data_IF_030486683093
#
_entry.id   IF_030486683093
#
_cell.length_a   1.000
_cell.length_b   1.000
_cell.length_c   1.000
_cell.angle_alpha   90.00
_cell.angle_beta   90.00
_cell.angle_gamma   90.00
#
_symmetry.space_group_name_H-M   'P 1'
#
loop_
_entity.id
_entity.type
_entity.pdbx_description
1 polymer ?
#
# COMPACT_ATOMS: atom_id res chain seq x y z
N UNK A 1 -13.31 1.77 34.57
CA UNK A 1 -12.84 1.30 33.72
C UNK A 1 -12.05 2.58 32.76
N UNK A 2 -10.87 2.62 33.08
CA UNK A 2 -10.48 4.22 32.77
C UNK A 2 -10.28 3.61 30.63
N UNK A 3 -11.37 3.95 29.62
CA UNK A 3 -10.53 3.55 28.75
C UNK A 3 -9.33 4.47 28.55
N UNK A 4 -8.28 3.74 27.87
CA UNK A 4 -7.30 4.59 27.70
C UNK A 4 -7.71 5.79 26.38
N UNK A 5 -7.15 7.41 26.05
CA UNK A 5 -7.50 7.99 25.34
C UNK A 5 -6.67 7.20 24.39
N UNK A 6 -7.91 7.18 23.43
CA UNK A 6 -7.61 6.52 21.89
C UNK A 6 -6.12 8.14 21.61
N UNK A 7 -5.11 7.39 21.38
CA UNK A 7 -3.92 7.88 20.59
C UNK A 7 -4.98 8.49 18.94
N UNK A 8 -3.95 10.11 18.75
CA UNK A 8 -4.96 10.96 17.38
C UNK A 8 -4.45 10.24 16.16
N UNK A 9 -3.57 9.59 16.33
CA UNK A 9 -3.28 8.64 14.94
C UNK A 9 -3.60 7.83 14.82
N UNK A 10 -3.98 7.18 16.11
CA UNK A 10 -5.42 5.56 15.70
C UNK A 10 -6.51 6.07 15.17
N UNK A 11 -7.34 7.37 16.21
CA UNK A 11 -8.64 7.92 15.57
C UNK A 11 -8.65 7.99 13.85
N UNK A 12 -7.46 8.84 13.56
CA UNK A 12 -7.26 9.00 12.21
C UNK A 12 -6.97 7.82 11.02
N UNK A 13 -6.69 6.89 11.95
CA UNK A 13 -5.89 5.84 11.03
C UNK A 13 -7.75 5.08 10.88
N UNK A 14 -8.43 4.95 11.87
CA UNK A 14 -9.25 4.16 11.75
C UNK A 14 -10.71 5.10 11.19
N UNK A 15 -10.94 6.38 11.29
CA UNK A 15 -11.50 7.46 10.51
C UNK A 15 -11.34 7.44 8.80
N UNK A 16 -10.21 8.01 8.93
CA UNK A 16 -9.89 8.14 7.37
C UNK A 16 -9.35 7.43 6.68
N UNK A 17 -8.29 6.63 6.73
CA UNK A 17 -7.65 5.45 5.85
C UNK A 17 -7.86 4.33 5.88
N UNK A 18 -8.56 3.42 7.38
CA UNK A 18 -9.25 1.80 6.96
C UNK A 18 -10.10 2.06 6.64
N UNK A 19 -11.36 3.00 6.38
CA UNK A 19 -12.24 3.09 5.07
C UNK A 19 -12.09 2.84 4.21
N UNK A 20 -11.07 3.47 3.53
CA UNK A 20 -10.63 3.36 2.33
C UNK A 20 -9.84 2.13 1.13
N UNK A 21 -9.22 1.58 2.22
CA UNK A 21 -8.94 0.13 2.31
C UNK A 21 -9.66 -1.20 1.67
N UNK A 22 -9.43 -1.20 0.44
CA UNK A 22 -9.95 -2.29 0.25
C UNK A 22 -10.43 -3.80 0.98
N UNK A 23 -9.12 -4.17 0.96
CA UNK A 23 -8.80 -5.53 1.88
C UNK A 23 -8.45 -5.04 3.70
N UNK A 24 -9.46 -5.23 4.28
CA UNK A 24 -9.76 -4.66 5.59
C UNK A 24 -9.12 -6.30 6.72
N UNK A 25 -8.04 -6.42 6.49
CA UNK A 25 -7.42 -7.30 6.95
C UNK A 25 -5.70 -6.93 7.77
N UNK A 26 -5.69 -7.87 8.96
CA UNK A 26 -4.74 -7.30 9.64
C UNK A 26 -4.65 -5.94 10.30
N UNK A 27 -5.73 -5.34 11.40
CA UNK A 27 -6.00 -4.25 11.26
C UNK A 27 -5.08 -3.99 12.44
N UNK A 28 -4.22 -4.55 13.55
CA UNK A 28 -3.42 -4.49 14.68
C UNK A 28 -2.40 -4.31 13.77
N UNK A 29 -1.39 -4.84 12.81
CA UNK A 29 -0.39 -4.40 12.10
C UNK A 29 -0.29 -3.45 11.03
N UNK A 30 -1.55 -3.46 10.81
CA UNK A 30 -1.48 -2.12 9.82
C UNK A 30 -1.41 -0.70 10.54
N UNK A 31 -1.99 -0.96 11.70
CA UNK A 31 -2.32 0.27 12.86
C UNK A 31 -0.79 0.84 12.90
N UNK A 32 -0.24 -0.35 13.71
CA UNK A 32 1.35 -0.43 14.29
C UNK A 32 1.94 -0.16 12.73
N UNK A 33 2.00 -0.08 11.50
CA UNK A 33 2.76 0.24 10.43
C UNK A 33 2.55 2.00 10.38
N UNK A 34 1.04 2.39 10.16
CA UNK A 34 0.69 3.80 10.38
C UNK A 34 1.48 4.73 11.15
N UNK A 35 1.08 4.19 12.56
CA UNK A 35 2.10 4.94 13.19
C UNK A 35 3.71 5.09 12.90
N UNK A 36 4.43 4.20 12.58
CA UNK A 36 5.93 4.32 12.37
C UNK A 36 5.90 5.05 11.04
N UNK A 37 5.10 4.67 9.94
CA UNK A 37 5.48 5.57 8.52
C UNK A 37 5.04 6.67 8.76
N UNK A 38 4.08 7.09 10.07
CA UNK A 38 3.92 8.48 10.28
C UNK A 38 4.82 9.18 10.91
N UNK A 39 5.09 8.68 11.80
CA UNK A 39 6.58 9.65 12.68
C UNK A 39 7.80 9.62 11.69
N UNK A 40 7.86 9.07 10.77
CA UNK A 40 8.86 9.19 9.73
C UNK A 40 8.65 10.34 8.75
N UNK A 41 7.36 10.19 8.38
CA UNK A 41 6.51 11.53 7.57
C UNK A 41 6.93 12.71 8.55
N UNK A 42 6.81 12.78 9.64
CA UNK A 42 6.55 13.99 10.51
C UNK A 42 8.07 14.72 10.84
N UNK A 43 8.65 13.65 10.80
CA UNK A 43 10.65 13.94 10.39
C UNK A 43 10.62 15.05 9.10
N UNK A 44 10.00 14.55 8.12
CA UNK A 44 10.75 14.38 6.96
C UNK A 44 9.75 16.01 6.60
N UNK A 45 8.73 16.22 6.79
CA UNK A 45 7.27 17.21 6.49
C UNK A 45 7.24 17.82 7.52
N UNK A 46 6.75 17.68 8.47
CA UNK A 46 6.69 17.89 10.27
C UNK A 46 4.96 18.22 10.41
N UNK A 47 3.87 17.38 9.25
CA UNK A 47 2.70 17.67 9.55
C UNK A 47 1.69 16.93 10.34
N UNK A 48 0.28 17.11 10.06
CA UNK A 48 -0.41 16.45 11.44
C UNK A 48 -1.10 14.99 10.85
N UNK A 49 -1.67 14.09 12.04
CA UNK A 49 -1.71 12.64 11.44
C UNK A 49 -2.98 12.43 10.09
N UNK A 50 -4.03 13.48 10.21
CA UNK A 50 -4.60 14.00 9.69
C UNK A 50 -4.53 14.28 8.09
N UNK A 51 -3.54 15.07 7.90
CA UNK A 51 -3.15 15.32 6.19
C UNK A 51 -2.16 14.17 6.06
N UNK A 52 -1.42 13.32 6.85
CA UNK A 52 -1.07 11.92 6.46
C UNK A 52 -1.95 11.20 6.19
N UNK A 53 -2.62 11.04 6.31
CA UNK A 53 -3.87 9.97 6.28
C UNK A 53 -4.96 10.53 5.02
N UNK A 54 -5.37 11.30 4.87
CA UNK A 54 -5.38 11.57 3.59
C UNK A 54 -4.81 11.88 2.24
N UNK A 55 -3.73 12.01 2.59
CA UNK A 55 -2.46 11.67 1.37
C UNK A 55 -2.60 11.03 0.97
N UNK A 56 -2.27 9.89 1.92
CA UNK A 56 -2.39 8.10 1.44
C UNK A 56 -3.72 8.26 0.81
N UNK A 57 -4.83 8.63 1.66
CA UNK A 57 -6.27 7.84 1.04
C UNK A 57 -6.11 8.64 -0.66
N UNK A 58 -5.70 9.81 -0.69
CA UNK A 58 -5.90 10.28 -2.40
C UNK A 58 -5.13 9.34 -3.00
N UNK A 59 -3.97 8.78 -2.53
CA UNK A 59 -3.16 8.16 -3.64
C UNK A 59 -3.55 6.54 -3.65
N UNK A 60 -4.29 5.77 -2.52
CA UNK A 60 -5.19 4.51 -2.51
C UNK A 60 -5.92 5.30 -3.49
N UNK A 61 -6.52 5.91 -3.52
CA UNK A 61 -7.77 6.78 -4.55
C UNK A 61 -7.62 6.24 -6.25
N UNK A 62 -6.46 7.14 -6.39
CA UNK A 62 -5.82 7.33 -7.99
C UNK A 62 -5.27 5.70 -7.77
N UNK A 63 -4.96 4.83 -7.23
CA UNK A 63 -3.88 3.62 -7.57
C UNK A 63 -5.42 2.37 -7.97
N UNK A 64 -6.89 2.84 -6.85
CA UNK A 64 -7.61 1.90 -7.45
C UNK A 64 -8.52 2.08 -8.71
N UNK A 65 -8.33 3.76 -9.00
CA UNK A 65 -9.12 4.13 -10.35
C UNK A 65 -8.35 3.88 -10.96
N UNK A 66 -7.17 3.90 -11.43
CA UNK A 66 -5.94 3.10 -12.33
C UNK A 66 -5.91 1.75 -12.72
N UNK A 67 -6.96 0.96 -11.99
CA UNK A 67 -7.75 -0.35 -11.76
C UNK A 67 -6.12 -1.37 -11.76
N UNK A 68 -5.11 -0.73 -10.99
CA UNK A 68 -3.91 -1.50 -10.82
C UNK A 68 -3.81 -2.52 -10.26
N UNK A 69 -3.31 -3.63 -11.00
CA UNK A 69 -3.97 -5.06 -10.93
C UNK A 69 -3.14 -5.58 -9.44
N UNK A 70 -3.76 -6.52 -8.93
CA UNK A 70 -3.66 -6.74 -7.55
C UNK A 70 -4.01 -5.52 -6.11
N UNK A 71 -3.97 -4.09 -6.39
CA UNK A 71 -3.51 -3.45 -5.79
C UNK A 71 -5.15 -3.18 -5.07
N UNK A 72 -6.60 -4.16 -5.39
CA UNK A 72 -7.35 -4.41 -4.45
C UNK A 72 -7.25 -5.19 -3.42
N UNK A 73 -6.52 -6.07 -4.02
CA UNK A 73 -5.97 -7.33 -2.96
C UNK A 73 -5.08 -7.33 -1.81
N UNK A 74 -4.67 -5.90 -1.93
CA UNK A 74 -3.19 -5.45 -1.27
C UNK A 74 -3.35 -5.09 0.25
N UNK A 75 -2.41 -5.72 0.77
CA UNK A 75 -2.82 -5.66 2.44
C UNK A 75 -2.53 -4.51 2.62
N UNK A 76 -3.07 -3.38 3.78
CA UNK A 76 -2.89 -2.13 4.36
C UNK A 76 -1.77 -2.04 5.01
N UNK A 77 -0.92 -3.23 5.89
CA UNK A 77 -0.12 -3.13 6.08
C UNK A 77 1.08 -3.38 5.15
N UNK A 78 1.24 -4.09 4.38
CA UNK A 78 2.30 -4.39 2.91
C UNK A 78 2.13 -3.15 1.78
N UNK A 79 1.00 -2.38 2.06
CA UNK A 79 0.99 -0.82 1.13
C UNK A 79 1.91 0.35 2.18
N UNK A 80 1.45 0.20 3.62
CA UNK A 80 2.29 1.25 4.06
C UNK A 80 3.62 1.03 4.71
N UNK A 81 3.92 -0.21 4.47
CA UNK A 81 5.88 -1.17 5.03
C UNK A 81 5.98 -0.90 4.00
N UNK A 82 5.86 -1.13 2.45
CA UNK A 82 6.70 -0.73 1.27
C UNK A 82 6.55 0.49 0.73
N UNK A 83 6.17 1.76 1.63
CA UNK A 83 6.12 3.07 1.58
C UNK A 83 5.80 3.18 -0.02
N UNK A 84 4.86 2.40 -0.67
CA UNK A 84 3.74 2.18 -1.84
C UNK A 84 3.60 3.70 -2.51
N UNK A 85 3.40 4.64 -1.96
CA UNK A 85 2.74 6.09 -2.21
C UNK A 85 4.41 6.76 -2.93
N UNK A 86 5.58 6.40 -2.58
CA UNK A 86 6.77 6.67 -3.09
C UNK A 86 7.16 5.79 -4.09
N UNK A 87 6.27 5.02 -4.45
CA UNK A 87 6.54 4.12 -5.65
C UNK A 87 5.78 4.77 -6.77
N UNK A 88 6.40 4.80 -8.02
CA UNK A 88 6.02 5.26 -9.08
C UNK A 88 4.41 5.28 -9.04
N UNK A 89 3.65 6.17 -9.81
CA UNK A 89 2.07 6.36 -9.67
C UNK A 89 1.81 6.03 -11.09
N UNK A 90 1.16 4.67 -10.82
CA UNK A 90 0.75 4.18 -12.18
C UNK A 90 -0.10 4.92 -13.27
N UNK A 91 0.93 5.35 -13.91
CA UNK A 91 0.09 6.23 -15.42
C UNK A 91 -0.65 5.98 -15.61
N UNK A 92 -1.92 6.09 -15.75
CA UNK A 92 -3.42 5.88 -15.88
C UNK A 92 -3.08 5.19 -17.05
N UNK A 93 -3.19 4.43 -17.70
CA UNK A 93 -3.06 3.69 -19.11
C UNK A 93 -4.86 4.21 -19.15
N UNK A 94 -5.07 5.33 -19.71
CA UNK A 94 -5.44 5.73 -21.43
C UNK A 94 -4.87 4.91 -22.44
N UNK A 95 -4.90 3.58 -23.04
CA UNK A 95 -4.72 2.59 -23.73
C UNK A 95 -2.99 3.15 -24.30
N UNK A 96 -2.19 2.77 -24.28
CA UNK A 96 -1.08 2.80 -24.91
C UNK A 96 0.19 1.57 -24.43
N UNK A 97 0.04 0.43 -25.03
CA UNK A 97 1.20 0.00 -25.30
C UNK A 97 2.84 0.50 -24.73
N UNK A 98 3.15 -0.78 -23.87
CA UNK A 98 4.52 -0.92 -23.66
C UNK A 98 4.42 -2.23 -22.64
N UNK A 99 5.25 -3.27 -22.68
CA UNK A 99 5.00 -4.80 -22.65
C UNK A 99 5.29 -4.98 -20.83
N UNK A 100 4.46 -5.40 -20.45
CA UNK A 100 4.06 -6.02 -19.14
C UNK A 100 5.77 -7.24 -18.69
N UNK A 101 6.48 -6.14 -17.88
CA UNK A 101 7.81 -7.58 -17.45
C UNK A 101 6.92 -8.65 -16.58
N UNK A 102 6.41 -10.04 -17.47
CA UNK A 102 6.06 -10.74 -16.67
C UNK A 102 7.55 -11.49 -15.93
N UNK A 103 7.26 -11.34 -14.16
CA UNK A 103 7.65 -12.32 -13.54
C UNK A 103 6.97 -13.36 -13.43
N UNK A 104 7.26 -14.19 -14.34
CA UNK A 104 6.91 -15.54 -15.00
C UNK A 104 8.38 -16.47 -14.08
N UNK A 105 8.40 -16.60 -12.97
CA UNK A 105 9.28 -17.75 -12.54
C UNK A 105 9.74 -18.54 -13.55
N UNK A 106 10.33 -18.48 -14.05
CA UNK A 106 10.71 -20.05 -15.03
C UNK A 106 10.73 -20.99 -14.63
N UNK A 107 9.99 -21.75 -14.79
CA UNK A 107 9.61 -23.62 -14.87
C UNK A 107 9.53 -23.69 -16.68
N UNK A 108 11.01 -23.72 -17.43
CA UNK A 108 11.32 -24.30 -18.28
C UNK A 108 11.44 -25.59 -18.28
N UNK A 109 10.32 -26.97 -18.42
CA UNK A 109 10.97 -28.15 -18.36
C UNK A 109 10.80 -28.78 -19.97
N UNK A 110 11.85 -29.06 -20.69
CA UNK A 110 11.68 -30.05 -21.90
C UNK A 110 13.09 -29.93 -22.69
N UNK A 111 14.16 -30.33 -22.94
CA UNK A 111 14.37 -31.25 -24.21
C UNK A 111 15.93 -31.47 -23.71
N UNK A 112 16.01 -33.00 -23.30
CA UNK A 112 17.25 -33.38 -23.03
C UNK A 112 18.51 -33.71 -23.66
N UNK A 113 19.81 -33.44 -22.88
CA UNK A 113 20.84 -33.73 -23.10
C UNK A 113 21.85 -34.58 -22.27
N UNK A 114 22.49 -35.79 -22.75
CA UNK A 114 22.66 -36.74 -22.24
C UNK A 114 23.82 -36.16 -21.68
N UNK A 115 25.02 -36.48 -20.44
CA UNK A 115 26.07 -36.75 -20.56
C UNK A 115 26.21 -38.64 -20.64
N UNK A 116 27.94 -38.78 -21.40
CA UNK A 116 27.98 -40.30 -21.05
C UNK A 116 28.86 -40.93 -20.18
#
# INVERSE_FOLDING_TARGET
>A
MIKPNPNPIDVVFEGIFWPQVQRKVGKQSAKSAFRTQFKLWRKEIGETPEQFAEFLVADIRVRLQANQFGFEKLHPTTYLNGKRWLDDKPVIQSHSTKPQTTTTSTFTVSNGLVFF
#
